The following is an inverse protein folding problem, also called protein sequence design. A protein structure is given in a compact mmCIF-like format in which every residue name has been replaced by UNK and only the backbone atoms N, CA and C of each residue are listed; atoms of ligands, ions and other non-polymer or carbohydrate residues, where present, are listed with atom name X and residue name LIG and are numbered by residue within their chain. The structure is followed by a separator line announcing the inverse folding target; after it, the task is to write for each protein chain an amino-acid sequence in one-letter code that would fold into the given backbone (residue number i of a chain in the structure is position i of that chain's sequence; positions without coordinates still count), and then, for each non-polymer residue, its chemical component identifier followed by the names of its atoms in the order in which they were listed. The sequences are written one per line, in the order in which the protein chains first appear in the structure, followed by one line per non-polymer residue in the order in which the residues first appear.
data_IF_283831816010
#
_entry.id   IF_283831816010
#
_cell.length_a   1.000
_cell.length_b   1.000
_cell.length_c   1.000
_cell.angle_alpha   90.00
_cell.angle_beta   90.00
_cell.angle_gamma   90.00
#
_symmetry.space_group_name_H-M   'P 1'
#
loop_
_entity.id
_entity.type
_entity.pdbx_description
1 polymer ?
#
# COMPACT_ATOMS: atom_id res chain seq x y z
N UNK A 1 33.42 -6.94 15.42
CA UNK A 1 33.64 -5.99 16.24
C UNK A 1 32.23 -5.03 16.00
N UNK A 2 31.68 -5.23 16.43
CA UNK A 2 29.65 -4.53 16.14
C UNK A 2 30.09 -3.12 16.21
N UNK A 3 29.88 -1.79 15.76
CA UNK A 3 29.47 -0.45 15.93
C UNK A 3 28.89 -0.55 17.14
N UNK A 4 29.42 0.45 17.88
CA UNK A 4 28.36 0.94 19.16
C UNK A 4 27.32 1.07 18.97
N UNK A 5 26.02 0.63 19.43
CA UNK A 5 24.37 1.09 19.66
C UNK A 5 24.82 2.44 19.87
N UNK A 6 24.01 3.13 18.85
CA UNK A 6 23.85 4.91 18.83
C UNK A 6 22.71 5.31 18.84
N UNK A 7 21.80 4.51 19.52
CA UNK A 7 20.50 4.53 20.04
C UNK A 7 20.74 4.91 21.88
N UNK A 8 21.76 3.94 22.49
CA UNK A 8 21.96 3.91 23.47
C UNK A 8 22.19 5.07 24.39
N UNK A 9 23.57 5.86 23.44
CA UNK A 9 24.11 6.59 24.03
C UNK A 9 23.42 8.23 23.11
N UNK A 10 22.38 8.45 22.85
CA UNK A 10 21.74 9.39 22.35
C UNK A 10 20.41 9.53 23.25
N UNK A 11 20.10 8.33 23.70
CA UNK A 11 19.01 8.01 24.79
C UNK A 11 17.70 7.26 23.91
N UNK A 12 16.51 7.15 24.56
CA UNK A 12 15.75 6.64 23.88
C UNK A 12 14.99 6.83 22.10
N UNK A 13 15.08 6.63 21.65
CA UNK A 13 14.38 6.76 20.02
C UNK A 13 13.04 6.95 19.67
N UNK A 14 12.28 7.81 19.05
CA UNK A 14 10.73 7.52 18.65
C UNK A 14 10.43 7.01 17.69
N UNK A 15 11.52 6.59 17.11
CA UNK A 15 11.05 6.45 15.33
C UNK A 15 10.05 5.23 15.31
N UNK A 16 10.13 4.03 16.40
CA UNK A 16 9.00 2.73 16.47
C UNK A 16 7.70 3.19 16.01
N UNK A 17 7.59 4.59 17.27
CA UNK A 17 6.49 5.37 17.71
C UNK A 17 6.02 6.37 16.73
N UNK A 18 6.22 6.85 15.54
CA UNK A 18 6.29 7.53 15.18
C UNK A 18 5.91 6.65 13.37
N UNK A 19 6.70 5.75 12.98
CA UNK A 19 6.75 4.65 12.14
C UNK A 19 5.44 3.51 12.63
N UNK A 20 4.90 3.17 13.48
CA UNK A 20 3.70 2.66 13.44
C UNK A 20 2.36 3.57 13.95
N UNK A 21 2.46 4.62 14.03
CA UNK A 21 1.13 6.17 14.39
C UNK A 21 1.01 6.49 13.25
N UNK A 22 1.85 6.07 11.95
CA UNK A 22 1.55 6.72 10.32
C UNK A 22 1.60 5.36 9.46
N UNK A 23 1.69 4.26 10.10
CA UNK A 23 1.94 3.02 9.27
C UNK A 23 0.86 3.03 8.70
N UNK A 24 -0.76 3.39 8.45
CA UNK A 24 -1.67 3.03 7.86
C UNK A 24 -1.89 3.70 6.90
N UNK A 25 -1.06 4.74 6.44
CA UNK A 25 -1.25 5.44 5.03
C UNK A 25 -0.80 4.39 4.33
N UNK A 26 0.80 3.65 4.74
CA UNK A 26 0.86 2.94 3.38
C UNK A 26 0.38 1.43 3.16
N UNK A 27 -0.48 0.81 4.41
CA UNK A 27 -1.16 -0.01 4.31
C UNK A 27 -2.46 -0.04 3.28
N UNK A 28 -3.25 1.76 3.71
CA UNK A 28 -4.44 2.16 3.30
C UNK A 28 -3.99 2.18 1.49
N UNK A 29 -2.73 2.95 0.81
CA UNK A 29 -2.21 2.91 -0.43
C UNK A 29 -2.02 1.17 -0.96
N UNK A 30 -1.93 0.51 -0.19
CA UNK A 30 -1.92 -0.99 -1.24
C UNK A 30 -3.10 -1.65 -1.21
N UNK A 31 -3.85 -1.32 -0.04
CA UNK A 31 -5.02 -2.12 -0.15
C UNK A 31 -6.23 -1.25 -1.24
N UNK A 32 -6.19 0.01 -0.89
CA UNK A 32 -6.83 0.73 -1.73
C UNK A 32 -6.47 0.19 -3.44
N UNK A 33 -4.95 -0.05 -3.57
CA UNK A 33 -4.76 -0.03 -5.13
C UNK A 33 -5.22 -1.59 -5.50
N UNK A 34 -4.87 -2.33 -4.63
CA UNK A 34 -4.85 -4.14 -4.59
C UNK A 34 -7.12 -3.74 -5.31
N UNK A 35 -8.11 -2.79 -4.11
CA UNK A 35 -9.56 -3.39 -4.49
C UNK A 35 -9.38 -2.29 -5.86
N UNK A 36 -9.21 -1.67 -5.99
CA UNK A 36 -9.47 -1.12 -7.68
C UNK A 36 -8.61 -1.65 -8.85
N UNK A 37 -7.70 -2.39 -7.94
CA UNK A 37 -6.97 -3.33 -9.39
C UNK A 37 -6.77 -2.41 -10.23
N UNK A 38 -5.82 -1.49 -9.45
CA UNK A 38 -4.89 -1.00 -10.38
C UNK A 38 -3.61 -0.99 -10.98
N UNK A 39 -2.95 -2.48 -10.35
CA UNK A 39 -1.50 -2.68 -10.85
C UNK A 39 -2.48 -3.57 -12.23
N UNK A 40 -3.32 -4.31 -12.60
CA UNK A 40 -3.87 -4.60 -13.90
C UNK A 40 -4.15 -3.90 -15.39
N UNK A 41 -4.62 -2.52 -14.70
CA UNK A 41 -4.48 -1.40 -16.01
C UNK A 41 -2.72 -1.14 -16.34
N UNK A 42 -1.75 -1.51 -15.54
CA UNK A 42 -0.67 -1.52 -16.79
C UNK A 42 0.31 -2.66 -16.70
N UNK A 43 -0.67 -4.15 -16.40
CA UNK A 43 -0.30 -5.11 -16.94
C UNK A 43 0.33 -5.28 -18.15
N UNK A 44 -0.29 -4.69 -19.14
CA UNK A 44 0.00 -5.06 -20.76
C UNK A 44 1.23 -3.91 -21.30
N UNK A 45 1.96 -2.87 -20.27
CA UNK A 45 2.25 -1.62 -20.57
C UNK A 45 2.61 -0.37 -19.64
N UNK A 46 3.10 0.87 -19.83
CA UNK A 46 2.79 1.77 -18.83
C UNK A 46 1.67 3.03 -19.22
N UNK A 47 0.97 3.29 -18.53
CA UNK A 47 0.03 3.77 -19.01
C UNK A 47 0.55 5.48 -18.13
N UNK A 48 -0.73 6.54 -18.06
CA UNK A 48 -0.77 7.37 -18.18
C UNK A 48 -1.24 8.19 -17.09
N UNK A 49 -1.26 8.67 -15.93
CA UNK A 49 -2.17 9.19 -14.90
C UNK A 49 -3.58 9.28 -15.75
N UNK A 50 -4.05 10.25 -16.71
CA UNK A 50 -4.94 10.13 -17.00
C UNK A 50 -5.35 9.22 -17.76
N UNK A 51 -5.07 8.08 -18.48
CA UNK A 51 -5.37 6.94 -18.78
C UNK A 51 -6.18 5.85 -17.42
N UNK A 52 -5.31 6.15 -16.53
CA UNK A 52 -5.55 4.89 -15.64
C UNK A 52 -6.98 5.53 -14.85
N UNK A 53 -7.08 6.79 -14.83
CA UNK A 53 -8.37 7.68 -14.10
C UNK A 53 -9.63 6.95 -15.14
N UNK A 54 -9.34 7.18 -16.52
CA UNK A 54 -10.61 6.69 -16.93
C UNK A 54 -10.84 5.44 -17.35
N UNK A 55 -9.76 4.15 -17.51
CA UNK A 55 -10.30 2.84 -17.40
C UNK A 55 -10.94 2.87 -16.02
N UNK A 56 -10.49 3.16 -15.07
CA UNK A 56 -11.30 3.00 -13.82
C UNK A 56 -11.85 4.23 -13.31
N UNK A 57 -12.75 5.47 -14.11
CA UNK A 57 -13.77 5.89 -13.29
C UNK A 57 -13.39 7.11 -12.11
N UNK A 58 -12.00 7.24 -12.18
CA UNK A 58 -11.55 7.92 -10.71
C UNK A 58 -11.06 9.19 -11.33
N UNK A 59 -10.77 10.25 -10.24
CA UNK A 59 -10.83 11.76 -10.84
C UNK A 59 -9.55 11.69 -11.01
N UNK A 60 -9.11 12.72 -12.06
CA UNK A 60 -7.15 12.33 -12.47
C UNK A 60 -6.43 12.89 -11.52
N UNK A 61 -6.76 13.87 -11.25
CA UNK A 61 -5.25 14.50 -10.47
C UNK A 61 -5.42 13.91 -9.02
N UNK A 62 -6.53 13.19 -8.58
CA UNK A 62 -6.39 12.36 -7.24
C UNK A 62 -5.47 11.02 -7.57
N UNK A 63 -6.04 10.55 -9.00
CA UNK A 63 -5.44 9.00 -9.59
C UNK A 63 -3.69 9.42 -9.94
N UNK A 64 -3.67 10.63 -9.90
CA UNK A 64 -1.59 11.29 -10.17
C UNK A 64 -1.19 11.07 -9.20
N UNK A 65 -1.52 11.79 -8.07
CA UNK A 65 -0.67 11.71 -6.35
C UNK A 65 -1.31 10.24 -6.13
N UNK A 66 -1.86 9.35 -6.62
CA UNK A 66 -2.22 8.06 -5.55
C UNK A 66 -1.28 7.05 -6.30
N UNK A 67 -1.02 7.36 -7.88
CA UNK A 67 -0.13 6.68 -8.71
C UNK A 67 1.47 6.81 -7.89
N UNK A 68 1.82 8.01 -7.74
CA UNK A 68 3.16 8.47 -6.78
C UNK A 68 3.39 7.48 -5.72
N UNK A 69 2.01 8.02 -4.81
CA UNK A 69 1.92 6.89 -3.48
C UNK A 69 2.65 5.64 -3.75
N UNK A 70 2.57 5.03 -4.87
CA UNK A 70 2.56 3.96 -5.12
C UNK A 70 4.23 3.25 -5.54
N UNK A 71 4.86 4.40 -6.27
CA UNK A 71 6.12 4.35 -6.62
C UNK A 71 6.85 4.99 -5.77
N UNK A 72 6.27 5.39 -4.82
CA UNK A 72 7.01 5.63 -3.15
C UNK A 72 7.39 4.43 -2.44
N UNK A 73 6.10 3.38 -2.56
CA UNK A 73 6.22 1.98 -1.85
C UNK A 73 7.31 1.33 -2.70
N UNK A 74 7.30 1.56 -3.97
CA UNK A 74 7.78 0.67 -4.52
C UNK A 74 7.24 -0.83 -5.68
N UNK A 75 6.02 -0.44 -5.92
CA UNK A 75 5.08 -0.67 -6.74
C UNK A 75 5.22 -0.24 -8.10
N UNK A 76 5.36 0.74 -8.60
CA UNK A 76 5.27 1.63 -9.54
C UNK A 76 6.62 2.71 -9.86
N UNK A 77 6.77 2.88 -11.31
CA UNK A 77 7.94 3.27 -11.61
C UNK A 77 7.13 4.45 -12.03
N UNK A 78 7.77 5.41 -12.76
CA UNK A 78 7.28 6.52 -13.31
C UNK A 78 8.27 6.81 -13.98
N UNK A 79 8.05 6.60 -15.47
CA UNK A 79 9.40 7.44 -16.32
C UNK A 79 8.35 8.21 -17.70
N UNK A 80 8.94 9.41 -18.05
CA UNK A 80 7.89 10.43 -18.93
C UNK A 80 6.81 10.47 -19.12
N UNK A 81 6.33 10.78 -17.50
CA UNK A 81 5.05 10.74 -17.38
C UNK A 81 3.79 9.44 -17.48
N UNK A 82 4.71 8.35 -17.52
CA UNK A 82 4.04 6.81 -17.66
C UNK A 82 4.06 6.03 -16.29
N UNK A 83 2.96 5.37 -15.88
CA UNK A 83 3.83 4.72 -14.70
C UNK A 83 4.06 3.28 -15.32
N UNK A 84 4.20 1.95 -14.53
CA UNK A 84 4.23 0.96 -14.97
C UNK A 84 4.71 0.40 -13.88
N UNK A 85 4.10 -1.31 -13.84
CA UNK A 85 4.42 -2.11 -12.36
C UNK A 85 5.86 -2.50 -12.23
N UNK A 86 6.48 -2.59 -11.19
CA UNK A 86 7.68 -2.86 -10.99
C UNK A 86 7.66 -4.47 -11.23
N UNK A 87 9.06 -5.03 -10.91
CA UNK A 87 8.84 -6.70 -10.93
C UNK A 87 7.79 -7.46 -9.79
N UNK A 88 7.85 -6.64 -8.94
CA UNK A 88 6.96 -7.35 -7.46
C UNK A 88 5.88 -7.24 -7.66
N UNK A 89 5.87 -6.05 -7.97
CA UNK A 89 3.97 -5.84 -7.92
C UNK A 89 3.44 -6.59 -9.64
N UNK A 90 4.06 -6.62 -11.00
CA UNK A 90 4.19 -7.31 -11.72
C UNK A 90 3.98 -9.20 -11.21
N UNK A 91 4.81 -9.38 -10.52
CA UNK A 91 4.54 -11.10 -10.32
C UNK A 91 3.59 -11.26 -8.97
N UNK A 92 3.02 -10.29 -8.32
CA UNK A 92 2.46 -10.59 -6.54
C UNK A 92 0.79 -9.58 -6.98
N UNK A 93 1.29 -8.30 -8.04
CA UNK A 93 -0.09 -7.36 -7.45
C UNK A 93 -1.16 -7.79 -9.15
N UNK A 94 -0.79 -8.41 -10.00
CA UNK A 94 -1.91 -8.78 -11.17
C UNK A 94 -2.24 -10.01 -11.18
N UNK A 95 -3.69 -9.34 -11.48
CA UNK A 95 -4.64 -10.35 -11.02
C UNK A 95 -4.11 -11.83 -12.26
N UNK A 96 -3.89 -11.96 -13.31
CA UNK A 96 -3.21 -12.51 -13.92
C UNK A 96 -2.24 -13.73 -13.94
N UNK A 97 -1.63 -13.16 -12.75
CA UNK A 97 -0.27 -13.98 -12.60
C UNK A 97 -0.56 -15.15 -11.66
N UNK A 98 0.15 -16.35 -12.13
CA UNK A 98 0.13 -17.31 -11.12
C UNK A 98 0.20 -17.21 -9.59
N UNK A 99 1.45 -16.14 -9.45
CA UNK A 99 1.82 -15.77 -7.88
C UNK A 99 0.62 -15.08 -7.17
N UNK A 100 -0.32 -14.03 -8.05
CA UNK A 100 -1.08 -13.48 -7.39
C UNK A 100 -1.68 -13.13 -6.21
N UNK A 101 -1.39 -11.99 -4.93
CA UNK A 101 -1.43 -11.99 -3.52
C UNK A 101 -2.75 -11.29 -3.62
N UNK A 102 -3.28 -10.79 -4.33
CA UNK A 102 -4.62 -9.85 -4.49
C UNK A 102 -5.64 -10.55 -3.24
N UNK A 103 -5.85 -11.42 -3.51
CA UNK A 103 -7.18 -11.95 -2.45
C UNK A 103 -6.33 -12.45 -1.10
N UNK A 104 -5.82 -12.32 -0.85
CA UNK A 104 -4.76 -12.16 0.70
C UNK A 104 -4.67 -11.07 1.33
N UNK A 105 -4.17 -9.73 0.21
CA UNK A 105 -4.36 -8.71 0.47
C UNK A 105 -5.83 -8.25 0.98
N UNK A 106 -7.03 -8.96 -0.14
CA UNK A 106 -8.63 -8.73 0.10
C UNK A 106 -8.85 -8.89 1.99
N UNK A 107 -8.20 -9.95 2.06
CA UNK A 107 -8.66 -10.74 3.39
C UNK A 107 -8.16 -9.72 4.83
N UNK A 108 -6.82 -8.94 3.78
CA UNK A 108 -6.84 -7.94 5.39
C UNK A 108 -7.49 -6.72 5.29
N UNK A 109 -7.39 -6.36 4.15
CA UNK A 109 -8.57 -5.21 3.85
C UNK A 109 -10.05 -5.09 4.64
N UNK A 110 -10.19 -6.35 4.42
CA UNK A 110 -11.88 -6.82 5.16
C UNK A 110 -12.29 -6.50 6.47
N UNK A 111 -10.50 -6.92 7.11
CA UNK A 111 -10.58 -7.05 8.46
C UNK A 111 -10.13 -5.71 8.83
N UNK A 112 -9.72 -4.55 8.23
CA UNK A 112 -9.07 -3.27 8.87
C UNK A 112 -10.14 -2.09 9.69
N UNK A 113 -11.27 -2.49 9.16
CA UNK A 113 -11.87 -1.90 9.70
C UNK A 113 -12.59 -2.36 11.36
N UNK A 114 -12.45 -3.37 11.27
CA UNK A 114 -12.86 -4.51 12.44
C UNK A 114 -11.14 -4.10 14.04
N UNK A 115 -10.23 -3.73 13.40
CA UNK A 115 -8.80 -3.63 14.04
C UNK A 115 -9.30 -2.18 14.32
N UNK A 116 -9.97 -1.21 13.65
CA UNK A 116 -10.17 0.03 13.96
C UNK A 116 -11.00 0.29 15.67
N UNK A 117 -11.87 -0.47 15.33
CA UNK A 117 -12.76 -1.06 16.59
C UNK A 117 -12.16 -1.90 17.91
N UNK A 118 -10.90 -1.86 17.96
CA UNK A 118 -10.22 -2.55 19.11
C UNK A 118 -10.51 -2.09 20.31
N UNK A 119 -10.38 -0.45 20.31
CA UNK A 119 -10.69 -0.08 21.60
C UNK A 119 -12.26 -0.53 21.83
N UNK A 120 -13.34 -0.69 21.44
CA UNK A 120 -14.29 -1.06 21.80
C UNK A 120 -14.67 -2.57 22.16
N UNK A 121 -14.10 -3.57 21.32
CA UNK A 121 -13.87 -4.69 22.02
C UNK A 121 -13.01 -5.09 22.85
N UNK A 122 -11.83 -4.28 23.35
CA UNK A 122 -11.52 -4.33 24.66
C UNK A 122 -12.24 -3.92 25.98
N UNK A 123 -13.45 -2.95 25.96
CA UNK A 123 -14.33 -2.69 26.57
C UNK A 123 -15.45 -3.25 27.07
N UNK A 124 -15.75 -3.76 25.96
CA UNK A 124 -16.92 -4.57 25.61
C UNK A 124 -16.97 -6.12 26.09
N UNK A 125 -15.89 -6.84 25.82
CA UNK A 125 -15.19 -7.80 26.12
C UNK A 125 -15.77 -9.13 24.60
N UNK A 126 -15.31 -8.25 23.66
CA UNK A 126 -15.96 -9.04 22.56
C UNK A 126 -14.65 -9.10 22.35
N UNK A 127 -14.92 -10.34 20.99
CA UNK A 127 -13.46 -10.63 20.06
C UNK A 127 -13.11 -9.34 19.36
N UNK A 128 -12.17 -9.33 19.28
CA UNK A 128 -10.84 -8.41 17.98
C UNK A 128 -11.56 -8.93 16.25
N UNK A 129 -11.83 -9.78 16.14
CA UNK A 129 -11.69 -10.75 14.69
C UNK A 129 -12.78 -11.34 14.52
#
# INVERSE_FOLDING_TARGET
MSAPDRSAARGPDPSSIIRLSTAYWESQTLLTANRLRVFDVMADGARTADEVATELHLDPRGTALFLRACVGLGYLEEAAGRFQNTPVAATFLVSRSPAFMGNVIRYSDQLYGAWGQLEGSLRDRKSVV
#
